data_IF_595302000930
#
_entry.id   IF_595302000930
#
_cell.length_a   1.000
_cell.length_b   1.000
_cell.length_c   1.000
_cell.angle_alpha   90.00
_cell.angle_beta   90.00
_cell.angle_gamma   90.00
#
_symmetry.space_group_name_H-M   'P 1'
#
loop_
_entity.id
_entity.type
_entity.pdbx_description
1 polymer ?
#
# COMPACT_ATOMS: atom_id res chain seq x y z
N UNK A 1 -59.45 28.77 9.47
CA UNK A 1 -59.41 27.25 9.35
C UNK A 1 -58.50 27.50 7.81
N UNK A 2 -58.69 28.38 7.14
CA UNK A 2 -57.94 28.21 5.64
C UNK A 2 -56.91 29.13 5.88
N UNK A 3 -56.46 29.99 6.51
CA UNK A 3 -55.59 30.76 6.87
C UNK A 3 -54.39 29.65 8.00
N UNK A 4 -54.73 28.94 8.96
CA UNK A 4 -53.99 28.02 9.45
C UNK A 4 -53.46 27.07 8.69
N UNK A 5 -53.86 26.27 8.12
CA UNK A 5 -53.29 25.39 6.85
C UNK A 5 -52.88 26.22 5.59
N UNK A 6 -52.85 27.12 5.27
CA UNK A 6 -51.75 27.97 4.43
C UNK A 6 -50.41 28.06 5.26
N UNK A 7 -50.22 28.53 6.17
CA UNK A 7 -49.40 28.71 7.18
C UNK A 7 -48.43 27.19 7.55
N UNK A 8 -49.16 26.22 7.91
CA UNK A 8 -48.17 25.33 8.17
C UNK A 8 -47.73 24.50 6.79
N UNK A 9 -48.60 24.83 5.78
CA UNK A 9 -47.75 24.34 4.09
C UNK A 9 -46.85 24.82 3.76
N UNK A 10 -46.67 26.57 4.01
CA UNK A 10 -45.06 27.40 3.92
C UNK A 10 -44.40 26.80 4.43
N UNK A 11 -44.48 26.54 6.02
CA UNK A 11 -43.64 26.42 6.97
C UNK A 11 -42.96 24.81 6.86
N UNK A 12 -43.70 24.34 6.28
CA UNK A 12 -43.45 22.50 5.54
C UNK A 12 -42.12 22.97 4.68
N UNK A 13 -42.38 23.72 3.26
CA UNK A 13 -41.86 23.78 2.25
C UNK A 13 -40.52 24.81 2.88
N UNK A 14 -40.70 25.60 3.49
CA UNK A 14 -39.22 26.28 3.96
C UNK A 14 -38.49 25.10 4.42
N UNK A 15 -38.97 24.54 5.92
CA UNK A 15 -38.10 23.72 6.52
C UNK A 15 -37.25 22.54 5.22
N UNK A 16 -38.11 21.91 4.30
CA UNK A 16 -37.28 20.94 3.32
C UNK A 16 -36.82 21.71 2.25
N UNK A 17 -36.83 23.05 2.11
CA UNK A 17 -35.90 23.62 1.60
C UNK A 17 -34.46 23.87 2.14
N UNK A 18 -34.44 24.10 3.16
CA UNK A 18 -33.30 24.23 3.95
C UNK A 18 -32.92 23.01 4.54
N UNK A 19 -33.34 21.87 4.43
CA UNK A 19 -32.61 20.54 4.77
C UNK A 19 -32.31 20.01 3.23
N UNK A 20 -32.93 20.72 1.82
CA UNK A 20 -31.69 20.19 0.55
C UNK A 20 -30.82 20.79 0.88
N UNK A 21 -30.83 22.08 1.14
CA UNK A 21 -29.61 23.18 0.49
C UNK A 21 -28.73 22.82 1.98
N UNK A 22 -28.83 22.24 3.05
CA UNK A 22 -27.69 21.97 4.03
C UNK A 22 -26.97 20.22 3.40
N UNK A 23 -27.78 19.51 3.27
CA UNK A 23 -27.62 18.39 2.60
C UNK A 23 -26.97 18.39 1.04
N UNK A 24 -26.91 19.30 0.53
CA UNK A 24 -26.26 19.29 -0.63
C UNK A 24 -24.65 19.92 -0.48
N UNK A 25 -24.68 20.99 0.66
CA UNK A 25 -23.15 21.67 0.98
C UNK A 25 -22.90 20.59 1.84
N UNK A 26 -23.38 19.81 2.77
CA UNK A 26 -22.49 18.76 2.85
C UNK A 26 -21.95 17.72 1.95
N UNK A 27 -22.84 17.15 1.01
CA UNK A 27 -22.35 16.78 0.04
C UNK A 27 -21.11 16.89 -0.91
N UNK A 28 -21.15 18.40 -1.07
CA UNK A 28 -20.14 19.10 -2.06
C UNK A 28 -18.70 19.76 -0.87
N UNK A 29 -18.75 19.37 0.35
CA UNK A 29 -18.07 19.77 1.16
C UNK A 29 -17.44 18.38 1.41
N UNK A 30 -17.91 17.04 1.46
CA UNK A 30 -17.82 15.69 1.60
C UNK A 30 -17.16 15.18 0.35
N UNK A 31 -17.49 15.97 -1.10
CA UNK A 31 -16.54 15.65 -2.33
C UNK A 31 -15.29 16.48 -2.69
N UNK A 32 -14.98 17.61 -1.73
CA UNK A 32 -14.48 18.71 -2.13
C UNK A 32 -12.83 18.36 -0.95
N UNK A 33 -13.28 17.79 0.07
CA UNK A 33 -12.24 17.31 1.43
C UNK A 33 -12.00 16.26 1.43
N UNK A 34 -12.78 15.20 0.46
CA UNK A 34 -11.78 13.74 0.24
C UNK A 34 -11.15 13.71 -0.61
N UNK A 35 -11.09 13.98 -1.75
CA UNK A 35 -10.59 13.48 -3.23
C UNK A 35 -9.39 14.20 -3.75
N UNK A 36 -9.14 15.41 -3.52
CA UNK A 36 -8.06 16.14 -4.37
C UNK A 36 -6.93 16.70 -3.58
N UNK A 37 -6.38 16.71 -2.67
CA UNK A 37 -4.55 16.89 -2.21
C UNK A 37 -4.06 15.66 -2.12
N UNK A 38 -4.21 14.86 -1.25
CA UNK A 38 -3.24 13.95 -0.70
C UNK A 38 -3.38 12.90 -2.02
N UNK A 39 -3.93 12.31 -2.87
CA UNK A 39 -3.87 11.47 -3.79
C UNK A 39 -3.22 12.42 -4.66
N UNK A 40 -3.26 13.60 -5.28
CA UNK A 40 -2.27 13.16 -6.17
C UNK A 40 -0.73 14.04 -6.07
N UNK A 41 -0.30 14.11 -5.18
CA UNK A 41 0.83 14.09 -4.54
C UNK A 41 1.40 13.17 -4.41
N UNK A 42 0.38 11.70 -3.44
CA UNK A 42 1.16 10.33 -3.81
C UNK A 42 1.47 9.65 -4.94
N UNK A 43 0.66 9.54 -5.98
CA UNK A 43 0.38 8.84 -7.10
C UNK A 43 1.07 9.51 -8.13
N UNK A 44 1.38 10.65 -8.34
CA UNK A 44 1.84 11.32 -9.55
C UNK A 44 3.67 11.55 -8.91
N UNK A 45 3.76 11.83 -8.11
CA UNK A 45 5.42 12.02 -8.03
C UNK A 45 5.97 10.81 -7.80
N UNK A 46 6.85 11.35 -8.95
CA UNK A 46 7.91 9.59 -9.35
C UNK A 46 7.19 8.77 -9.61
N UNK A 47 5.83 9.01 -10.06
CA UNK A 47 4.93 7.22 -10.43
C UNK A 47 6.22 6.86 -11.98
N UNK A 48 6.13 5.69 -12.00
CA UNK A 48 7.32 4.94 -12.80
C UNK A 48 6.45 4.03 -13.06
N UNK A 49 6.51 3.33 -14.19
CA UNK A 49 6.21 1.45 -14.29
C UNK A 49 7.21 0.96 -14.48
N UNK A 50 7.97 1.34 -15.00
CA UNK A 50 9.24 0.60 -14.84
C UNK A 50 10.53 0.44 -13.80
N UNK A 51 10.64 1.22 -12.93
CA UNK A 51 11.61 1.01 -11.79
C UNK A 51 11.30 0.83 -10.66
N UNK A 52 11.77 -0.48 -9.66
CA UNK A 52 11.23 -0.29 -8.16
C UNK A 52 11.28 0.94 -7.36
N UNK A 53 12.55 1.46 -7.59
CA UNK A 53 13.18 2.64 -6.90
C UNK A 53 12.92 4.18 -8.46
N UNK A 54 11.84 4.53 -7.98
CA UNK A 54 11.47 5.60 -8.53
C UNK A 54 11.65 7.26 -8.12
N UNK A 55 12.15 7.12 -6.65
CA UNK A 55 12.73 8.66 -6.14
C UNK A 55 13.95 8.97 -5.81
N UNK A 56 14.59 8.53 -7.01
CA UNK A 56 15.94 9.15 -6.77
C UNK A 56 16.35 10.55 -6.97
N UNK A 57 15.53 11.21 -7.18
CA UNK A 57 16.01 12.95 -7.35
C UNK A 57 14.95 13.49 -5.79
N UNK A 58 14.12 12.59 -5.42
CA UNK A 58 13.00 13.04 -4.45
C UNK A 58 14.33 13.45 -3.01
N UNK A 59 13.07 14.64 -2.21
CA UNK A 59 13.76 14.79 -0.86
C UNK A 59 13.51 13.64 0.27
N UNK A 60 13.78 12.99 1.08
CA UNK A 60 13.54 11.94 1.61
C UNK A 60 13.81 12.64 3.17
N UNK A 61 12.33 12.71 3.48
CA UNK A 61 12.68 13.46 5.18
C UNK A 61 13.37 12.57 6.06
N UNK A 62 14.15 13.30 7.04
CA UNK A 62 15.16 13.00 8.35
C UNK A 62 14.10 11.33 8.97
N UNK A 63 12.67 12.07 9.19
CA UNK A 63 11.85 10.59 10.14
C UNK A 63 10.32 11.11 9.37
N UNK A 64 9.98 10.10 9.48
CA UNK A 64 8.83 9.91 9.12
C UNK A 64 7.25 8.85 9.99
N UNK A 65 6.64 9.60 10.20
CA UNK A 65 5.25 8.66 11.48
C UNK A 65 4.49 8.34 10.19
N UNK A 66 4.17 6.97 10.18
CA UNK A 66 3.19 6.26 8.84
C UNK A 66 2.24 5.47 9.71
N UNK A 67 0.92 5.53 9.35
CA UNK A 67 0.02 4.51 9.90
C UNK A 67 -0.01 3.67 9.08
N UNK A 68 0.09 2.19 9.95
CA UNK A 68 0.42 1.20 9.24
C UNK A 68 -1.36 0.32 10.04
N UNK A 69 -1.59 1.04 10.89
CA UNK A 69 -2.72 0.23 11.44
C UNK A 69 -3.73 -0.40 10.39
N UNK A 70 -4.25 -0.12 9.23
CA UNK A 70 -5.41 -0.73 8.15
C UNK A 70 -4.62 -1.87 7.13
N UNK A 71 -3.78 -2.44 7.83
CA UNK A 71 -3.26 -3.92 7.13
C UNK A 71 -3.95 -4.94 6.66
N UNK A 72 -3.10 -6.00 5.97
CA UNK A 72 -3.34 -7.11 5.72
C UNK A 72 -2.22 -8.11 5.25
N UNK A 73 -1.85 -9.21 6.06
CA UNK A 73 -0.86 -9.79 5.82
C UNK A 73 -0.77 -10.68 4.19
N UNK A 74 0.46 -9.96 3.82
CA UNK A 74 0.63 -10.42 2.49
C UNK A 74 0.71 -11.86 2.10
N UNK A 75 0.66 -12.81 3.03
CA UNK A 75 0.53 -14.28 3.16
C UNK A 75 0.50 -14.76 4.26
N UNK A 76 -0.36 -15.94 4.65
CA UNK A 76 0.34 -16.27 5.95
C UNK A 76 1.43 -16.96 6.40
N UNK A 77 2.04 -17.29 5.30
CA UNK A 77 3.29 -18.33 6.09
C UNK A 77 4.51 -17.41 6.42
N UNK A 78 5.16 -18.17 7.32
CA UNK A 78 6.22 -18.08 8.08
C UNK A 78 7.55 -17.96 7.63
N UNK A 79 8.15 -16.50 7.94
CA UNK A 79 9.29 -16.05 7.79
C UNK A 79 10.71 -16.97 7.49
N UNK A 80 11.18 -17.12 6.19
CA UNK A 80 12.19 -18.63 5.84
C UNK A 80 13.18 -17.83 5.86
N UNK A 81 13.67 -16.41 5.27
CA UNK A 81 14.41 -15.37 5.29
C UNK A 81 14.42 -14.05 5.32
N UNK A 82 15.59 -13.73 6.88
CA UNK A 82 15.29 -12.22 6.85
C UNK A 82 15.71 -11.15 6.24
N UNK A 83 15.58 -10.05 6.69
CA UNK A 83 16.08 -8.74 6.03
C UNK A 83 17.47 -8.66 6.45
N UNK A 84 18.20 -8.03 5.76
CA UNK A 84 20.07 -7.75 6.21
C UNK A 84 20.86 -8.34 4.88
N UNK A 85 21.59 -7.67 5.26
CA UNK A 85 23.10 -8.36 5.11
C UNK A 85 23.69 -9.70 4.96
N UNK A 86 23.90 -9.98 4.19
CA UNK A 86 23.84 -11.97 3.65
C UNK A 86 25.38 -12.07 3.65
N UNK A 87 26.12 -12.27 4.87
CA UNK A 87 27.73 -12.63 4.57
C UNK A 87 28.17 -13.54 3.29
N UNK A 88 27.70 -14.69 3.12
CA UNK A 88 27.25 -16.09 2.00
C UNK A 88 27.56 -15.46 0.78
N UNK A 89 26.71 -14.29 0.48
CA UNK A 89 26.33 -13.93 -0.68
C UNK A 89 26.81 -12.55 -0.39
N UNK A 90 27.65 -11.62 0.04
CA UNK A 90 27.99 -10.49 0.04
C UNK A 90 26.96 -9.61 -0.31
N UNK A 91 26.24 -9.13 -0.49
CA UNK A 91 24.35 -9.13 -1.00
C UNK A 91 23.65 -8.77 0.21
N UNK A 92 23.13 -7.33 0.32
CA UNK A 92 21.61 -7.12 0.79
C UNK A 92 20.40 -7.78 0.74
N UNK A 93 19.60 -8.38 1.74
CA UNK A 93 18.30 -8.58 1.40
C UNK A 93 17.51 -7.60 2.02
N UNK A 94 16.97 -6.96 0.58
CA UNK A 94 15.98 -5.86 1.13
C UNK A 94 14.57 -5.74 1.56
N UNK A 95 14.17 -7.32 1.28
CA UNK A 95 13.10 -7.54 2.31
C UNK A 95 13.28 -9.23 2.72
N UNK A 96 11.92 -9.57 3.36
CA UNK A 96 11.81 -11.08 4.05
C UNK A 96 11.71 -11.86 3.16
N UNK A 97 11.28 -13.12 3.02
CA UNK A 97 11.14 -14.03 2.89
C UNK A 97 10.00 -14.51 3.58
N UNK A 98 8.79 -15.14 2.75
CA UNK A 98 7.81 -15.99 3.35
C UNK A 98 7.31 -17.11 2.86
N UNK A 99 6.84 -18.03 3.48
CA UNK A 99 6.65 -19.43 2.70
C UNK A 99 5.00 -19.64 2.19
N UNK A 100 5.27 -20.25 0.64
CA UNK A 100 4.01 -19.75 0.14
C UNK A 100 4.98 -21.26 -0.60
N UNK A 101 3.61 -21.72 -0.79
CA UNK A 101 2.72 -22.92 -1.75
C UNK A 101 2.99 -21.90 -3.69
N UNK A 102 3.48 -23.05 -4.51
CA UNK A 102 2.92 -22.50 -6.18
C UNK A 102 1.22 -22.47 -5.99
N UNK A 103 0.82 -21.21 -6.62
CA UNK A 103 -0.60 -20.92 -6.60
C UNK A 103 -1.30 -20.37 -5.40
N UNK A 104 -0.26 -20.06 -4.36
CA UNK A 104 -1.17 -19.46 -2.59
C UNK A 104 -1.54 -17.85 -3.18
N UNK A 105 -2.78 -17.59 -2.93
CA UNK A 105 -3.15 -16.48 -2.97
C UNK A 105 -2.41 -15.20 -2.01
N UNK A 106 -1.64 -13.73 -2.85
CA UNK A 106 -1.22 -13.08 -2.08
C UNK A 106 -2.08 -11.61 -2.25
N UNK A 107 -1.45 -11.34 -1.13
CA UNK A 107 -3.01 -9.84 -0.67
C UNK A 107 -1.87 -8.74 -0.54
N UNK A 108 -2.57 -7.60 -1.23
CA UNK A 108 -2.46 -5.82 -0.59
C UNK A 108 -1.75 -5.98 0.66
N UNK A 109 -1.10 -5.48 1.36
CA UNK A 109 -0.85 -5.32 2.06
C UNK A 109 -1.42 -4.12 3.37
N UNK A 110 -1.81 -3.34 2.44
CA UNK A 110 -2.43 -1.76 2.75
C UNK A 110 -3.29 -1.10 1.29
N UNK A 111 -4.10 0.07 1.60
CA UNK A 111 -4.95 0.15 0.71
C UNK A 111 -3.55 1.03 -0.37
N UNK A 112 -4.01 1.01 -1.58
CA UNK A 112 -3.49 1.56 -2.68
C UNK A 112 -3.43 1.59 -3.91
N UNK A 113 -2.20 2.21 -4.47
CA UNK A 113 -2.22 1.51 -6.26
C UNK A 113 -1.10 0.73 -6.98
N UNK A 114 -1.77 0.06 -7.61
CA UNK A 114 -0.70 -0.60 -8.13
C UNK A 114 -0.43 0.23 -9.95
N UNK A 115 1.29 0.57 -8.63
CA UNK A 115 2.27 1.24 -9.87
C UNK A 115 3.01 0.35 -10.92
N UNK A 116 3.67 -0.96 -11.06
CA UNK A 116 3.89 -1.92 -12.06
C UNK A 116 3.59 -3.11 -11.43
N UNK A 117 3.35 -3.67 -12.64
CA UNK A 117 3.88 -5.40 -12.82
C UNK A 117 4.59 -5.64 -14.00
N UNK A 118 5.55 -6.38 -13.84
CA UNK A 118 7.20 -6.94 -14.39
C UNK A 118 7.53 -8.29 -14.69
N UNK A 119 7.88 -8.88 -15.05
CA UNK A 119 8.77 -9.98 -15.30
C UNK A 119 10.36 -9.71 -15.49
N UNK A 120 11.14 -10.02 -14.42
CA UNK A 120 12.69 -9.64 -14.08
C UNK A 120 13.09 -11.38 -14.01
N UNK A 121 13.63 -11.33 -15.02
CA UNK A 121 14.16 -12.95 -14.96
C UNK A 121 15.64 -13.65 -14.20
N UNK A 122 15.76 -12.86 -14.18
CA UNK A 122 17.35 -13.08 -13.10
C UNK A 122 16.94 -12.24 -11.45
N UNK A 123 15.95 -11.87 -11.10
CA UNK A 123 16.20 -11.16 -9.92
C UNK A 123 14.63 -11.20 -9.60
N UNK A 124 13.81 -10.38 -9.17
CA UNK A 124 12.23 -10.81 -8.41
C UNK A 124 11.13 -11.43 -9.40
N UNK A 125 11.79 -12.32 -10.88
CA UNK A 125 10.54 -12.87 -11.48
C UNK A 125 9.39 -11.53 -11.89
N UNK A 126 8.43 -12.44 -11.91
CA UNK A 126 6.99 -12.08 -11.92
C UNK A 126 6.72 -11.18 -10.64
N UNK A 127 6.87 -9.61 -10.47
CA UNK A 127 6.70 -9.34 -9.19
C UNK A 127 5.31 -7.95 -9.33
N UNK A 128 5.03 -7.41 -8.23
CA UNK A 128 3.93 -6.50 -8.46
C UNK A 128 4.36 -5.09 -7.36
N UNK A 129 4.32 -3.88 -7.48
CA UNK A 129 4.97 -2.96 -6.42
C UNK A 129 3.59 -2.39 -6.40
N UNK A 130 3.10 -1.96 -4.97
CA UNK A 130 1.87 -1.19 -5.00
C UNK A 130 2.52 0.39 -4.34
N UNK A 131 1.86 1.60 -4.31
CA UNK A 131 1.91 2.63 -3.37
C UNK A 131 0.71 2.70 -2.65
N UNK A 132 1.06 3.05 -1.52
CA UNK A 132 -0.29 2.72 -0.51
C UNK A 132 -0.43 4.72 0.14
N UNK A 133 -1.77 4.17 0.33
CA UNK A 133 -2.21 5.73 0.96
C UNK A 133 -1.02 6.36 2.01
N UNK A 134 -0.74 5.86 2.71
CA UNK A 134 0.00 5.70 4.01
C UNK A 134 1.13 6.10 3.51
N UNK A 135 2.02 6.44 1.95
CA UNK A 135 3.08 6.59 1.33
C UNK A 135 4.30 5.46 1.47
N UNK A 136 4.11 4.60 2.11
CA UNK A 136 4.77 2.64 2.18
C UNK A 136 5.02 2.68 0.17
N UNK A 137 5.35 2.01 0.08
CA UNK A 137 5.82 0.87 -1.07
C UNK A 137 5.70 -0.39 -0.82
N UNK A 138 5.21 -1.28 -1.13
CA UNK A 138 5.19 -2.93 -1.40
C UNK A 138 5.42 -3.68 -2.45
N UNK A 139 6.51 -4.40 -2.03
CA UNK A 139 7.12 -4.76 -3.69
C UNK A 139 6.98 -6.75 -3.40
N UNK A 140 6.50 -7.23 -4.45
CA UNK A 140 5.38 -9.03 -4.36
C UNK A 140 6.73 -9.84 -5.00
N UNK A 141 7.65 -10.24 -4.82
CA UNK A 141 8.18 -11.11 -5.80
C UNK A 141 8.14 -12.58 -5.81
N UNK A 142 8.55 -13.04 -7.08
CA UNK A 142 8.13 -14.34 -7.28
C UNK A 142 7.47 -14.92 -7.40
N UNK A 143 6.52 -14.24 -8.16
CA UNK A 143 5.03 -14.69 -7.92
C UNK A 143 5.26 -15.54 -9.43
N UNK A 144 4.03 -16.78 -9.47
CA UNK A 144 3.54 -17.06 -10.86
C UNK A 144 2.79 -16.62 -11.95
N UNK A 145 1.74 -15.55 -11.37
CA UNK A 145 0.57 -14.79 -11.98
C UNK A 145 0.24 -13.76 -11.25
N UNK A 146 -0.14 -12.41 -12.20
CA UNK A 146 -0.89 -11.33 -11.60
C UNK A 146 -2.49 -11.55 -11.63
N UNK A 147 -3.49 -11.20 -10.60
CA UNK A 147 -4.49 -10.90 -10.79
C UNK A 147 -4.53 -9.17 -10.53
N UNK A 148 -4.00 -8.61 -11.18
CA UNK A 148 -3.93 -6.83 -10.96
C UNK A 148 -3.31 -6.35 -12.27
N UNK A 149 -3.39 -4.95 -12.56
CA UNK A 149 -2.51 -4.42 -13.58
C UNK A 149 -2.66 -3.31 -12.90
N UNK A 150 -1.24 -2.46 -13.65
CA UNK A 150 -1.04 -1.18 -13.49
C UNK A 150 -2.18 -0.34 -13.42
N UNK A 151 -1.57 0.74 -12.22
CA UNK A 151 -2.60 1.58 -12.26
C UNK A 151 -4.31 1.59 -11.58
N UNK A 152 -4.54 -0.15 -11.04
CA UNK A 152 -5.41 -0.60 -10.50
C UNK A 152 -5.58 0.12 -9.00
N UNK A 153 -6.86 -0.08 -8.20
CA UNK A 153 -6.47 0.61 -7.01
C UNK A 153 -7.14 -0.77 -6.52
N UNK A 154 -6.33 -0.98 -4.85
CA UNK A 154 -6.60 -2.12 -3.97
C UNK A 154 -6.76 -2.04 -3.01
N UNK A 155 -7.42 -2.29 -1.98
CA UNK A 155 -7.30 -2.21 -0.38
C UNK A 155 -6.91 -3.53 0.07
N UNK A 156 -6.52 -3.21 1.42
CA UNK A 156 -5.66 -4.05 2.55
C UNK A 156 -6.37 -5.57 1.90
N UNK A 157 -5.74 -6.86 2.15
CA UNK A 157 -6.32 -8.10 1.74
C UNK A 157 -6.81 -8.06 0.69
N UNK A 158 -6.61 -7.37 0.01
CA UNK A 158 -7.48 -7.85 -1.88
C UNK A 158 -6.18 -8.76 -2.67
N UNK A 159 -6.57 -9.88 -3.28
CA UNK A 159 -5.89 -10.70 -4.05
C UNK A 159 -5.33 -9.77 -4.89
N UNK A 160 -3.74 -10.06 -5.45
CA UNK A 160 -2.83 -8.80 -6.08
C UNK A 160 -2.05 -10.00 -7.10
N UNK A 161 -2.02 -11.72 -6.49
CA UNK A 161 -0.84 -12.40 -7.14
C UNK A 161 -1.37 -13.96 -6.48
N UNK A 162 -0.49 -14.74 -7.77
CA UNK A 162 -0.35 -15.90 -7.04
C UNK A 162 1.02 -15.78 -6.43
N UNK A 163 0.95 -16.97 -5.63
CA UNK A 163 2.44 -17.21 -5.20
C UNK A 163 3.67 -18.31 -6.31
N UNK A 164 4.67 -18.21 -6.41
CA UNK A 164 5.35 -18.81 -7.20
C UNK A 164 6.61 -19.03 -7.15
N UNK A 165 7.59 -19.59 -7.87
CA UNK A 165 9.11 -19.81 -7.71
C UNK A 165 9.68 -19.21 -8.70
N UNK A 166 9.23 -17.61 -9.81
CA UNK A 166 10.02 -17.45 -10.68
C UNK A 166 11.06 -16.12 -10.15
N UNK A 167 12.42 -16.38 -11.55
CA UNK A 167 13.00 -15.04 -10.89
C UNK A 167 14.52 -16.03 -10.72
N UNK A 168 15.02 -15.26 -9.93
CA UNK A 168 15.79 -15.88 -8.86
C UNK A 168 15.58 -16.19 -7.87
N UNK A 169 15.04 -17.62 -7.82
CA UNK A 169 14.32 -18.27 -6.60
C UNK A 169 14.87 -19.72 -6.76
N UNK A 170 15.25 -20.41 -5.46
CA UNK A 170 15.68 -21.59 -5.52
C UNK A 170 14.27 -22.72 -5.25
N UNK A 171 13.45 -22.08 -4.69
CA UNK A 171 12.09 -22.97 -4.17
C UNK A 171 11.10 -21.85 -3.83
N UNK A 172 9.63 -21.90 -3.54
CA UNK A 172 8.45 -21.14 -3.48
C UNK A 172 8.48 -20.48 -2.49
N UNK A 173 8.72 -19.49 -2.79
CA UNK A 173 8.41 -18.18 -1.71
C UNK A 173 8.01 -17.06 -2.15
N UNK A 174 7.42 -16.33 -1.06
CA UNK A 174 7.18 -14.81 -1.89
C UNK A 174 7.93 -14.23 -0.62
N UNK A 175 8.62 -12.78 -1.73
CA UNK A 175 9.82 -12.15 -1.52
C UNK A 175 9.03 -10.56 -1.00
N UNK A 176 9.00 -10.41 -0.39
CA UNK A 176 8.05 -9.33 0.26
C UNK A 176 8.69 -8.00 0.88
N UNK A 177 8.99 -6.88 0.41
CA UNK A 177 9.50 -5.74 0.76
C UNK A 177 8.52 -4.75 1.16
N UNK A 178 9.08 -3.71 1.97
CA UNK A 178 8.61 -2.57 2.45
C UNK A 178 9.24 -1.40 2.15
N UNK A 179 8.98 -0.36 1.58
CA UNK A 179 10.02 0.58 0.95
C UNK A 179 9.33 1.99 1.29
N UNK A 180 10.02 3.10 1.69
CA UNK A 180 9.50 4.39 1.77
C UNK A 180 10.64 5.22 1.13
N UNK A 181 10.19 6.02 0.14
CA UNK A 181 10.53 7.12 -0.51
C UNK A 181 11.69 6.11 -1.68
N UNK A 182 12.13 4.90 -1.65
CA UNK A 182 12.57 3.72 -2.05
C UNK A 182 13.70 3.26 -1.41
N UNK A 183 13.71 3.57 0.37
CA UNK A 183 14.32 2.56 1.21
C UNK A 183 13.92 1.78 1.42
N UNK A 184 14.48 0.68 1.26
CA UNK A 184 14.24 -0.91 1.86
C UNK A 184 14.17 -0.77 3.12
N UNK A 185 13.08 -0.57 4.08
CA UNK A 185 12.93 -0.81 5.53
C UNK A 185 12.52 -2.53 5.48
N UNK A 186 12.88 -2.63 6.90
CA UNK A 186 12.95 -3.78 7.21
C UNK A 186 11.55 -4.21 7.62
N UNK A 187 10.99 -5.40 6.50
CA UNK A 187 9.34 -5.67 6.99
C UNK A 187 9.00 -6.05 8.48
N UNK A 188 10.17 -6.76 9.54
CA UNK A 188 9.89 -7.18 10.54
C UNK A 188 9.91 -5.81 11.51
N UNK A 189 10.28 -4.73 11.33
CA UNK A 189 9.98 -3.72 11.92
C UNK A 189 8.94 -2.78 11.50
N UNK A 190 7.95 -3.36 11.12
CA UNK A 190 6.36 -2.79 11.15
C UNK A 190 5.51 -4.34 11.83
N UNK A 191 5.62 -5.22 10.93
CA UNK A 191 5.17 -6.32 10.94
C UNK A 191 5.60 -7.21 11.75
N UNK A 192 4.92 -8.15 13.01
CA UNK A 192 5.06 -9.15 13.56
C UNK A 192 4.33 -10.43 12.60
N UNK A 193 5.44 -11.21 11.87
CA UNK A 193 4.84 -12.35 10.98
C UNK A 193 4.68 -13.74 11.74
N UNK A 194 5.00 -13.50 13.41
CA UNK A 194 4.61 -14.89 13.91
C UNK A 194 3.21 -14.62 14.37
N UNK A 195 2.49 -13.45 14.76
CA UNK A 195 1.44 -13.25 15.17
C UNK A 195 0.65 -12.59 14.53
N UNK A 196 0.99 -12.61 13.28
CA UNK A 196 -0.11 -12.06 11.90
C UNK A 196 -0.38 -10.78 11.99
N UNK A 197 0.26 -9.90 12.55
CA UNK A 197 -0.16 -8.37 13.22
C UNK A 197 1.09 -7.16 12.90
N UNK A 198 0.61 -6.08 12.94
CA UNK A 198 1.43 -5.11 13.35
C UNK A 198 2.22 -5.16 14.23
N UNK A 199 2.94 -4.35 14.37
CA UNK A 199 3.88 -4.34 16.17
C UNK A 199 3.25 -2.98 16.78
N UNK A 200 3.00 -1.65 16.11
CA UNK A 200 2.10 -0.67 16.27
C UNK A 200 1.37 -0.35 15.60
N UNK A 201 0.09 0.75 15.87
CA UNK A 201 -0.74 1.60 14.98
C UNK A 201 -0.07 2.04 13.93
N UNK A 202 1.41 3.11 14.55
CA UNK A 202 2.20 4.11 13.93
C UNK A 202 3.56 3.55 13.88
N UNK A 203 4.25 3.65 12.68
CA UNK A 203 5.80 2.80 12.37
C UNK A 203 6.19 4.71 12.40
N UNK A 204 7.58 4.20 12.77
CA UNK A 204 8.12 6.16 12.56
C UNK A 204 9.79 5.44 11.96
N UNK A 205 9.53 5.62 10.45
CA UNK A 205 10.73 5.57 9.81
C UNK A 205 11.72 7.01 10.53
N UNK A 206 13.14 6.22 10.43
CA UNK A 206 14.22 6.92 10.29
C UNK A 206 15.24 6.92 9.64
N UNK A 207 15.81 7.79 8.25
CA UNK A 207 16.12 7.87 7.22
C UNK A 207 17.94 7.14 7.76
N UNK A 208 18.37 7.46 8.83
CA UNK A 208 20.00 7.12 9.10
C UNK A 208 19.50 5.58 9.32
N UNK A 209 18.46 5.07 9.74
CA UNK A 209 18.52 3.61 9.98
C UNK A 209 18.86 2.83 8.43
N UNK A 210 18.24 3.53 7.30
CA UNK A 210 18.24 2.80 6.07
C UNK A 210 18.78 3.41 5.07
N UNK A 211 20.28 4.13 5.54
CA UNK A 211 20.96 4.82 4.47
C UNK A 211 21.55 3.64 3.83
N UNK A 212 22.22 3.05 3.90
CA UNK A 212 22.66 1.78 2.76
C UNK A 212 21.48 0.89 1.90
N UNK A 213 20.24 1.12 1.73
CA UNK A 213 19.33 0.49 1.62
C UNK A 213 18.35 0.93 1.08
N UNK A 214 18.55 2.17 -0.03
CA UNK A 214 17.96 2.67 -1.30
C UNK A 214 18.18 2.34 -2.78
#
# INVERSE_FOLDING_TARGET
HQAEHSDLIAAQHNVSDQIKVQDTELFLDNLFTEEEEPELDIYTEGWDSQNVNCYRNAVVPQTKEINVSKFAMPCPGYMTSPYGYRRRFRRMHKGVDLKVQIGDTIRAAFDGKVRLTKFERRGYGYYVVIRHTNELETVYGHLSKFLVEPDQYVKAGDPIALGGNTGRSTGPHLHFETRFMGYAINPSAIFDFENQTTHTDTYTFDKRTYENAR
#
